data_IF_624648841037
#
_entry.id   IF_624648841037
#
_cell.length_a   1.000
_cell.length_b   1.000
_cell.length_c   1.000
_cell.angle_alpha   90.00
_cell.angle_beta   90.00
_cell.angle_gamma   90.00
#
_symmetry.space_group_name_H-M   'P 1'
#
loop_
_entity.id
_entity.type
_entity.pdbx_description
1 polymer ?
#
# COMPACT_ATOMS: atom_id res chain seq x y z
N UNK A 1 -7.36 15.41 -18.60
CA UNK A 1 -6.37 14.97 -17.71
C UNK A 1 -6.99 13.55 -16.95
N UNK A 2 -6.51 12.73 -17.54
CA UNK A 2 -7.07 11.21 -16.23
C UNK A 2 -5.65 11.21 -15.61
N UNK A 3 -4.72 11.91 -15.16
CA UNK A 3 -3.92 11.57 -14.15
C UNK A 3 -4.07 11.35 -12.56
N UNK A 4 -5.10 11.73 -12.22
CA UNK A 4 -5.12 11.97 -10.69
C UNK A 4 -6.50 10.94 -9.92
N UNK A 5 -6.73 9.47 -11.30
CA UNK A 5 -7.33 8.35 -10.39
C UNK A 5 -6.09 7.64 -9.38
N UNK A 6 -4.84 7.48 -9.90
CA UNK A 6 -4.23 6.66 -9.10
C UNK A 6 -3.36 7.16 -7.90
N UNK A 7 -3.64 8.78 -7.75
CA UNK A 7 -3.45 9.52 -6.15
C UNK A 7 -4.41 9.43 -5.22
N UNK A 8 -6.03 9.32 -5.86
CA UNK A 8 -7.12 9.62 -5.06
C UNK A 8 -6.93 7.67 -5.05
N UNK A 9 -7.21 7.09 -5.40
CA UNK A 9 -7.01 5.73 -4.48
C UNK A 9 -5.92 5.69 -3.61
N UNK A 10 -5.01 5.75 -3.50
CA UNK A 10 -3.45 6.24 -2.84
C UNK A 10 -4.05 6.92 -1.87
N UNK A 11 -4.52 7.93 -1.72
CA UNK A 11 -5.10 8.44 -0.28
C UNK A 11 -5.85 7.87 0.55
N UNK A 12 -6.80 7.14 -0.34
CA UNK A 12 -8.15 6.54 0.01
C UNK A 12 -7.83 4.82 0.95
N UNK A 13 -6.78 4.24 0.18
CA UNK A 13 -6.36 3.36 1.17
C UNK A 13 -5.41 3.51 2.05
N UNK A 14 -4.70 4.32 2.20
CA UNK A 14 -3.78 5.23 3.89
C UNK A 14 -5.09 5.49 4.68
N UNK A 15 -5.98 6.04 4.14
CA UNK A 15 -7.04 6.33 5.47
C UNK A 15 -7.59 5.18 5.86
N UNK A 16 -8.26 4.39 4.76
CA UNK A 16 -8.61 2.94 5.10
C UNK A 16 -7.91 1.75 6.32
N UNK A 17 -5.92 2.08 5.67
CA UNK A 17 -5.21 1.54 6.77
C UNK A 17 -5.32 2.60 8.52
N UNK A 18 -5.13 3.45 8.12
CA UNK A 18 -5.20 4.20 9.56
C UNK A 18 -6.55 3.87 10.52
N UNK A 19 -7.49 3.84 9.38
CA UNK A 19 -9.05 3.17 10.30
C UNK A 19 -8.77 2.12 10.64
N UNK A 20 -7.98 1.14 10.18
CA UNK A 20 -7.65 -0.50 10.81
C UNK A 20 -8.44 -1.04 9.36
N UNK A 21 -8.29 -0.41 8.46
CA UNK A 21 -8.46 -2.09 7.17
C UNK A 21 -7.48 -2.58 7.40
N UNK A 22 -7.87 -4.07 6.89
CA UNK A 22 -7.44 -5.09 6.71
C UNK A 22 -6.98 -4.94 4.92
N UNK A 23 -5.70 -5.04 4.16
CA UNK A 23 -5.69 -5.37 2.74
C UNK A 23 -5.35 -6.60 2.59
N UNK A 24 -6.24 -7.45 1.71
CA UNK A 24 -5.65 -8.55 1.63
C UNK A 24 -6.05 -8.19 -0.34
N UNK A 25 -4.49 -8.83 -1.10
CA UNK A 25 -4.44 -9.18 -2.28
C UNK A 25 -4.56 -10.24 -2.54
N UNK A 26 -5.13 -10.85 -3.57
CA UNK A 26 -5.26 -12.08 -4.60
C UNK A 26 -5.41 -11.97 -6.18
N UNK A 27 -4.21 -12.30 -6.59
CA UNK A 27 -4.40 -12.31 -8.10
C UNK A 27 -3.59 -12.90 -8.84
N UNK A 28 -3.36 -12.02 -10.03
CA UNK A 28 -2.21 -12.28 -10.71
C UNK A 28 -1.29 -11.54 -10.27
N UNK A 29 0.37 -12.61 -10.34
CA UNK A 29 1.15 -12.36 -9.28
C UNK A 29 2.04 -11.15 -8.84
N UNK A 30 2.96 -11.16 -9.91
CA UNK A 30 3.56 -10.05 -10.53
C UNK A 30 3.66 -8.49 -10.99
N UNK A 31 2.68 -8.50 -11.42
CA UNK A 31 2.59 -7.26 -11.47
C UNK A 31 1.99 -6.59 -10.61
N UNK A 32 0.86 -7.23 -10.63
CA UNK A 32 -0.53 -6.40 -9.54
C UNK A 32 0.15 -6.41 -8.07
N UNK A 33 0.79 -7.25 -7.75
CA UNK A 33 1.72 -6.88 -6.46
C UNK A 33 2.82 -6.12 -6.01
N UNK A 34 3.50 -5.72 -7.77
CA UNK A 34 4.06 -4.75 -7.09
C UNK A 34 3.73 -3.57 -7.80
N UNK A 35 2.64 -4.02 -8.27
CA UNK A 35 2.34 -2.40 -8.75
C UNK A 35 1.46 -1.85 -7.53
N UNK A 36 0.87 -2.51 -6.90
CA UNK A 36 0.03 -2.16 -4.99
C UNK A 36 0.68 -1.59 -4.10
N UNK A 37 2.15 -2.83 -4.11
CA UNK A 37 3.44 -2.32 -3.17
C UNK A 37 3.76 -1.23 -3.87
N UNK A 38 4.86 -0.73 -4.70
CA UNK A 38 5.45 0.38 -5.06
C UNK A 38 3.93 1.67 -5.03
N UNK A 39 2.52 1.62 -5.65
CA UNK A 39 1.71 2.21 -4.86
C UNK A 39 1.78 2.67 -3.28
N UNK A 40 1.53 1.78 -2.49
CA UNK A 40 1.39 2.01 -1.19
C UNK A 40 2.49 2.30 -0.24
N UNK A 41 4.01 2.31 -1.04
CA UNK A 41 5.09 2.63 -0.80
C UNK A 41 4.94 4.07 -0.99
N UNK A 42 4.90 4.81 -2.08
CA UNK A 42 4.90 6.11 -2.26
C UNK A 42 3.75 6.48 -1.41
N UNK A 43 2.81 6.23 -1.26
CA UNK A 43 1.69 6.59 -0.48
C UNK A 43 1.66 7.12 0.85
N UNK A 44 2.51 6.01 1.38
CA UNK A 44 2.66 5.97 2.79
C UNK A 44 3.94 6.98 3.37
N UNK A 45 4.77 6.71 2.28
CA UNK A 45 5.97 7.95 2.47
C UNK A 45 5.46 9.51 2.44
N UNK A 46 4.52 9.72 1.23
CA UNK A 46 4.04 11.11 1.08
C UNK A 46 2.94 11.42 1.97
N UNK A 47 2.30 10.26 2.76
CA UNK A 47 1.24 10.95 3.66
C UNK A 47 1.92 10.87 4.92
N UNK A 48 3.11 9.46 5.57
CA UNK A 48 3.22 9.83 6.83
C UNK A 48 4.61 10.63 6.75
N UNK A 49 4.99 11.06 5.68
CA UNK A 49 6.51 11.92 5.75
C UNK A 49 7.46 11.34 5.98
N UNK A 50 7.46 10.39 5.78
CA UNK A 50 8.67 9.25 5.65
C UNK A 50 9.37 8.99 4.78
N UNK A 51 10.75 8.91 4.58
CA UNK A 51 11.57 8.40 3.94
C UNK A 51 11.35 7.05 3.39
N UNK A 52 12.12 6.58 2.35
CA UNK A 52 11.78 5.41 1.63
C UNK A 52 11.82 4.06 2.81
N UNK A 53 12.68 3.96 3.51
CA UNK A 53 13.31 3.04 4.64
C UNK A 53 11.86 3.11 5.61
N UNK A 54 11.35 4.37 6.22
CA UNK A 54 10.16 4.56 7.15
C UNK A 54 9.28 3.74 6.33
N UNK A 55 8.52 4.27 5.10
CA UNK A 55 7.78 3.54 4.25
C UNK A 55 7.71 2.69 4.06
N UNK A 56 9.24 1.73 3.97
CA UNK A 56 9.40 0.15 3.78
C UNK A 56 9.13 -0.59 5.26
N UNK A 57 9.48 0.15 6.32
CA UNK A 57 9.41 -0.38 7.98
C UNK A 57 7.67 -0.69 8.41
N UNK A 58 7.10 0.68 7.78
CA UNK A 58 5.53 0.53 8.22
C UNK A 58 5.00 -0.42 7.46
N UNK A 59 5.15 -0.72 5.78
CA UNK A 59 4.86 -1.75 5.40
C UNK A 59 4.89 -3.12 6.00
N UNK A 60 6.28 -3.27 6.23
CA UNK A 60 6.54 -4.76 7.10
C UNK A 60 5.85 -4.64 8.60
N UNK A 61 5.04 -3.80 8.86
CA UNK A 61 4.79 -3.47 10.40
C UNK A 61 3.41 -3.87 10.20
N UNK A 62 2.82 -3.33 8.91
CA UNK A 62 1.42 -4.20 8.41
C UNK A 62 1.46 -5.74 8.12
N UNK A 63 2.33 -6.19 7.09
CA UNK A 63 2.53 -7.70 7.22
C UNK A 63 2.29 -8.39 8.37
N UNK A 64 3.81 -7.53 9.66
CA UNK A 64 3.70 -8.58 10.58
C UNK A 64 2.27 -8.57 11.56
N UNK A 65 1.76 -7.23 11.36
CA UNK A 65 0.13 -7.20 11.90
C UNK A 65 -0.79 -8.44 11.77
N UNK A 66 -0.53 -9.19 10.15
CA UNK A 66 -1.32 -9.31 9.22
C UNK A 66 -2.76 -8.79 8.27
N UNK A 67 -2.04 -7.56 8.74
CA UNK A 67 -3.19 -6.58 8.04
C UNK A 67 -2.89 -6.03 6.42
N UNK A 68 -1.87 -6.47 6.03
CA UNK A 68 -1.27 -6.25 4.70
C UNK A 68 -0.93 -8.40 4.39
N UNK A 69 -1.66 -8.60 3.58
CA UNK A 69 -1.02 -10.42 2.98
C UNK A 69 -1.65 -10.21 1.35
N UNK A 70 -0.26 -10.23 0.61
CA UNK A 70 -0.73 -10.50 -0.88
C UNK A 70 -0.82 -12.32 -0.64
N UNK A 71 -1.63 -13.14 -1.32
CA UNK A 71 -1.44 -14.24 -1.68
C UNK A 71 -1.70 -14.44 -2.99
N UNK A 72 -0.30 -15.05 -3.53
CA UNK A 72 -0.24 -14.77 -5.24
C UNK A 72 0.27 -16.04 -5.25
N UNK A 73 -0.23 -16.40 -6.70
CA UNK A 73 0.30 -18.48 -7.31
C UNK A 73 1.05 -17.93 -8.22
#
# INVERSE_FOLDING_TARGET
>A
MPQHRMLAHAAELYAWLQQGAHLYVCGDADRMARDVHCALHEVVALAAGLDDDGAHAYINDLIAQRRYLCDVY
#
